data_IF_783726943828
#
_entry.id   IF_783726943828
#
_cell.length_a   1.000
_cell.length_b   1.000
_cell.length_c   1.000
_cell.angle_alpha   90.00
_cell.angle_beta   90.00
_cell.angle_gamma   90.00
#
_symmetry.space_group_name_H-M   'P 1'
#
loop_
_entity.id
_entity.type
_entity.pdbx_description
1 polymer ?
#
# COMPACT_ATOMS: atom_id res chain seq x y z
N UNK A 1 8.99 -6.69 1.14
CA UNK A 1 8.68 -5.27 0.81
C UNK A 1 7.75 -4.75 0.51
N UNK A 2 7.47 -3.81 1.13
CA UNK A 2 5.96 -3.27 1.29
C UNK A 2 6.10 -1.97 0.58
N UNK A 3 5.16 -2.11 -0.47
CA UNK A 3 4.98 -1.48 -1.80
C UNK A 3 3.61 -0.69 -1.57
N UNK A 4 3.76 0.82 -0.96
CA UNK A 4 2.76 1.15 -0.77
C UNK A 4 2.58 2.69 -2.11
N UNK A 5 1.56 2.30 -2.73
CA UNK A 5 1.26 3.14 -3.99
C UNK A 5 0.01 4.31 -3.52
N UNK A 6 0.67 5.06 -2.92
CA UNK A 6 -0.56 5.98 -2.32
C UNK A 6 -0.70 7.08 -4.08
N UNK A 7 -1.93 7.20 -4.79
CA UNK A 7 -2.45 8.34 -5.75
C UNK A 7 -3.02 9.20 -4.74
N UNK A 8 -2.60 10.34 -4.85
CA UNK A 8 -3.28 11.72 -4.46
C UNK A 8 -4.21 12.20 -6.08
N UNK A 9 -5.74 12.28 -6.04
CA UNK A 9 -6.10 12.71 -6.97
C UNK A 9 -7.27 14.78 -6.39
N UNK A 10 -6.11 15.41 -7.15
CA UNK A 10 -6.41 16.47 -7.04
C UNK A 10 -6.86 17.29 -7.98
N UNK A 11 -8.00 18.15 -7.68
CA UNK A 11 -8.12 18.79 -9.31
C UNK A 11 -7.27 20.02 -9.33
N UNK A 12 -5.99 19.94 -10.02
CA UNK A 12 -4.70 21.03 -10.14
C UNK A 12 -3.39 20.46 -10.52
N UNK A 13 -2.96 20.93 -10.61
CA UNK A 13 -1.35 20.44 -11.41
C UNK A 13 -0.39 20.65 -9.98
N UNK A 14 -0.31 19.70 -9.41
CA UNK A 14 0.73 19.99 -8.00
C UNK A 14 1.90 18.67 -8.57
N UNK A 15 3.06 19.34 -8.81
CA UNK A 15 4.50 18.55 -8.78
C UNK A 15 5.42 18.42 -7.46
N UNK A 16 5.24 17.05 -7.27
CA UNK A 16 5.74 16.58 -6.20
C UNK A 16 7.19 16.70 -6.42
N UNK A 17 7.87 17.31 -5.94
CA UNK A 17 9.44 17.44 -5.85
C UNK A 17 9.77 16.99 -4.55
N UNK A 18 10.41 15.56 -4.84
CA UNK A 18 10.94 14.66 -3.42
C UNK A 18 12.62 15.74 -3.56
N UNK A 19 12.25 15.97 -1.87
CA UNK A 19 13.68 16.42 -1.24
C UNK A 19 13.82 15.66 -0.63
N UNK A 20 15.34 14.60 -0.69
CA UNK A 20 15.69 13.46 -0.35
C UNK A 20 16.75 14.33 0.44
N UNK A 21 16.44 15.01 2.11
CA UNK A 21 17.51 15.44 2.80
C UNK A 21 18.40 14.63 3.62
N UNK A 22 19.40 14.37 3.41
CA UNK A 22 20.67 13.33 4.24
C UNK A 22 20.43 13.82 5.17
N UNK A 23 19.85 13.08 6.19
CA UNK A 23 20.16 13.07 7.74
C UNK A 23 20.55 11.74 8.06
N UNK A 24 21.46 11.53 8.86
CA UNK A 24 22.39 10.52 8.94
C UNK A 24 21.40 10.11 10.30
N UNK A 25 20.58 8.89 10.49
CA UNK A 25 20.03 8.79 12.22
C UNK A 25 20.31 7.04 12.22
N UNK A 26 20.80 6.66 12.32
CA UNK A 26 21.33 5.06 12.71
C UNK A 26 20.18 4.40 13.36
N UNK A 27 19.22 4.53 12.72
CA UNK A 27 18.10 3.56 14.28
C UNK A 27 18.07 2.14 13.31
N UNK A 28 18.70 1.48 14.42
CA UNK A 28 18.70 -0.22 13.40
C UNK A 28 17.13 -0.39 13.99
N UNK A 29 16.13 -0.72 13.00
CA UNK A 29 15.40 -2.02 13.42
C UNK A 29 15.33 -2.90 13.51
N UNK A 30 15.76 -3.77 14.68
CA UNK A 30 15.92 -5.15 14.80
C UNK A 30 14.34 -5.53 13.94
N UNK A 31 14.15 -6.01 12.81
CA UNK A 31 13.31 -6.34 12.39
C UNK A 31 13.12 -8.14 13.45
N UNK A 32 12.56 -8.26 14.61
CA UNK A 32 12.60 -9.50 14.78
C UNK A 32 10.90 -10.06 13.97
N UNK A 33 11.39 -10.42 13.12
CA UNK A 33 10.09 -11.74 12.29
C UNK A 33 9.60 -12.34 13.49
N UNK A 34 8.81 -12.01 14.16
CA UNK A 34 7.57 -12.73 15.25
C UNK A 34 6.09 -12.49 13.65
N UNK A 35 5.85 -13.70 13.59
CA UNK A 35 4.44 -13.86 12.93
C UNK A 35 3.13 -13.64 13.78
N UNK A 36 3.50 -12.39 14.45
CA UNK A 36 2.53 -12.03 14.99
C UNK A 36 1.66 -11.34 14.15
N UNK A 37 0.60 -11.75 13.54
CA UNK A 37 -0.57 -11.15 12.50
C UNK A 37 -1.23 -10.26 13.43
N UNK A 38 -1.76 -10.07 15.03
CA UNK A 38 -2.18 -9.35 16.19
C UNK A 38 -1.83 -7.60 15.54
N UNK A 39 -0.37 -7.11 15.17
CA UNK A 39 -0.01 -6.26 14.97
C UNK A 39 -0.77 -5.36 13.69
N UNK A 40 -1.33 -6.14 13.02
CA UNK A 40 -2.10 -5.13 11.58
C UNK A 40 -3.31 -4.96 11.62
N UNK A 41 -3.57 -4.17 11.22
CA UNK A 41 -5.01 -3.40 11.59
C UNK A 41 -5.27 -3.17 9.88
N UNK A 42 -6.85 -3.05 9.77
CA UNK A 42 -7.33 -2.57 8.23
C UNK A 42 -7.26 -1.30 8.23
N UNK A 43 -7.19 -0.75 7.32
CA UNK A 43 -6.50 1.05 7.21
C UNK A 43 -8.09 1.45 7.49
N UNK A 44 -9.40 1.15 6.71
CA UNK A 44 -10.61 2.02 7.43
C UNK A 44 -10.91 1.95 8.69
N UNK A 45 -10.55 1.27 9.59
CA UNK A 45 -10.68 1.19 11.28
C UNK A 45 -9.92 2.42 11.38
N UNK A 46 -8.64 2.93 11.03
CA UNK A 46 -7.88 4.08 11.31
C UNK A 46 -7.99 5.32 10.95
N UNK A 47 -8.40 5.16 9.67
CA UNK A 47 -8.45 5.91 8.37
C UNK A 47 -9.46 5.75 7.86
N UNK A 48 -11.01 6.33 8.45
CA UNK A 48 -12.03 5.86 7.56
C UNK A 48 -12.16 7.08 6.36
N UNK A 49 -11.66 8.01 6.16
CA UNK A 49 -11.69 8.83 4.83
C UNK A 49 -11.36 8.33 3.88
N UNK A 50 -10.41 7.49 3.56
CA UNK A 50 -9.69 6.89 2.89
C UNK A 50 -10.75 5.94 1.44
N UNK A 51 -10.56 6.09 0.25
CA UNK A 51 -11.17 5.51 -0.84
C UNK A 51 -10.32 3.94 -1.07
N UNK A 52 -11.14 2.79 -1.20
CA UNK A 52 -10.22 1.82 -1.34
C UNK A 52 -10.62 1.33 -2.85
N UNK A 53 -9.56 0.76 -3.56
CA UNK A 53 -9.32 0.43 -4.85
C UNK A 53 -8.44 -0.68 -4.68
N UNK A 54 -8.77 -1.63 -4.24
CA UNK A 54 -7.67 -2.81 -4.04
C UNK A 54 -7.45 -3.28 -5.71
N UNK A 55 -6.85 -2.73 -6.37
CA UNK A 55 -6.47 -3.41 -7.71
C UNK A 55 -6.55 -5.03 -7.72
N UNK A 56 -5.55 -5.90 -7.06
CA UNK A 56 -5.03 -7.46 -7.02
C UNK A 56 -6.36 -7.79 -6.39
N UNK A 57 -7.57 -7.39 -6.14
CA UNK A 57 -8.59 -8.19 -5.54
C UNK A 57 -9.31 -8.57 -6.84
N UNK A 58 -9.40 -7.61 -7.89
CA UNK A 58 -9.97 -7.22 -8.96
C UNK A 58 -9.47 -7.84 -10.60
N UNK A 59 -9.93 -7.94 -11.63
CA UNK A 59 -9.22 -7.81 -12.89
C UNK A 59 -8.64 -6.44 -13.14
N UNK A 60 -8.89 -5.55 -12.99
CA UNK A 60 -7.81 -3.84 -13.15
C UNK A 60 -6.60 -4.01 -12.75
N UNK A 61 -6.44 -5.15 -13.19
CA UNK A 61 -4.60 -5.02 -12.90
C UNK A 61 -3.66 -5.20 -14.67
N UNK A 62 -2.74 -5.47 -13.96
CA UNK A 62 -1.36 -5.58 -15.31
C UNK A 62 -1.96 -7.46 -15.61
N UNK A 63 -1.80 -8.25 -14.70
CA UNK A 63 -1.96 -9.49 -14.75
C UNK A 63 -3.78 -9.48 -15.44
N UNK A 64 -4.37 -8.49 -15.31
CA UNK A 64 -5.71 -9.36 -16.31
C UNK A 64 -6.63 -10.38 -15.31
N UNK A 65 -6.22 -10.73 -13.79
CA UNK A 65 -7.04 -11.47 -13.77
C UNK A 65 -6.86 -11.04 -11.79
N UNK A 66 -7.66 -11.47 -11.08
CA UNK A 66 -7.63 -11.79 -9.39
C UNK A 66 -5.99 -12.23 -9.04
N UNK A 67 -5.45 -11.68 -8.24
CA UNK A 67 -4.15 -12.21 -7.70
C UNK A 67 -4.48 -12.77 -6.21
N UNK A 68 -3.33 -14.03 -6.80
CA UNK A 68 -3.71 -15.16 -5.37
C UNK A 68 -3.60 -14.61 -3.80
N UNK A 69 -4.36 -14.62 -3.27
CA UNK A 69 -4.10 -14.30 -1.59
C UNK A 69 -4.73 -12.75 -1.57
N UNK A 70 -5.58 -12.71 -1.96
CA UNK A 70 -6.52 -11.68 -2.31
C UNK A 70 -7.81 -12.12 -2.41
N UNK A 71 -8.02 -11.89 -1.12
CA UNK A 71 -9.24 -12.96 -0.94
C UNK A 71 -10.65 -11.70 -0.98
N UNK A 72 -10.24 -10.48 -0.36
CA UNK A 72 -11.18 -9.33 -0.08
C UNK A 72 -10.67 -8.35 -0.43
N UNK A 73 -11.47 -7.52 -1.09
CA UNK A 73 -10.63 -5.71 -1.07
C UNK A 73 -10.38 -5.23 0.10
N UNK A 74 -9.47 -5.87 0.93
CA UNK A 74 -9.68 -5.19 2.08
C UNK A 74 -7.94 -4.24 2.07
N UNK A 75 -7.44 -3.59 2.88
CA UNK A 75 -6.22 -2.63 3.31
C UNK A 75 -5.55 -3.28 4.40
N UNK A 76 -4.77 -4.15 4.85
CA UNK A 76 -3.93 -4.05 6.39
C UNK A 76 -2.72 -3.75 6.07
N UNK A 77 -2.27 -2.69 6.90
CA UNK A 77 -1.12 -2.25 7.58
C UNK A 77 -0.86 -3.04 9.21
N UNK A 78 0.51 -2.79 8.79
CA UNK A 78 0.96 -2.52 10.85
C UNK A 78 0.63 -1.26 11.05
N UNK A 79 -0.10 -1.41 12.79
CA UNK A 79 -0.56 -0.18 13.29
C UNK A 79 0.18 1.26 13.22
N UNK A 80 1.35 0.70 13.50
CA UNK A 80 2.11 2.03 13.58
C UNK A 80 2.23 2.76 11.93
N UNK A 81 2.03 1.60 10.79
CA UNK A 81 1.73 2.63 9.53
C UNK A 81 0.66 3.03 9.73
N UNK A 82 -0.78 2.41 9.90
CA UNK A 82 -1.81 3.06 9.66
C UNK A 82 -1.86 4.34 10.39
N UNK A 83 -1.13 4.59 11.93
CA UNK A 83 -1.26 5.92 12.50
C UNK A 83 -0.33 6.93 11.57
N UNK A 84 0.80 6.57 10.76
CA UNK A 84 1.31 7.47 10.32
C UNK A 84 0.46 7.52 8.71
N UNK A 85 -0.12 7.15 8.37
CA UNK A 85 -0.71 7.02 7.00
C UNK A 85 -2.08 8.43 7.52
N UNK A 86 -2.63 7.46 8.75
CA UNK A 86 -3.82 9.04 9.02
C UNK A 86 -3.47 10.18 9.38
N UNK A 87 -2.20 10.57 10.24
CA UNK A 87 -1.67 11.93 9.62
C UNK A 87 -1.50 12.46 8.43
N UNK A 88 -0.89 11.54 7.56
CA UNK A 88 -0.93 11.99 6.14
C UNK A 88 -2.83 12.23 5.61
N UNK A 89 -3.45 11.30 6.01
CA UNK A 89 -4.90 11.68 5.38
C UNK A 89 -5.35 12.78 6.01
N UNK A 90 -5.41 13.20 7.17
CA UNK A 90 -5.51 14.43 8.04
C UNK A 90 -4.72 15.73 7.25
N UNK A 91 -3.86 15.73 6.61
CA UNK A 91 -3.27 16.76 6.14
C UNK A 91 -3.92 17.08 4.95
N UNK A 92 -3.55 15.87 3.95
CA UNK A 92 -4.54 16.16 2.65
C UNK A 92 -5.60 16.41 2.57
N UNK A 93 -6.38 16.29 3.77
CA UNK A 93 -7.82 16.37 3.78
C UNK A 93 -8.45 17.75 3.90
N UNK A 94 -7.42 18.39 4.83
CA UNK A 94 -7.44 20.54 4.77
C UNK A 94 -7.21 20.66 3.56
N UNK A 95 -6.88 20.22 2.61
CA UNK A 95 -6.47 20.55 1.36
C UNK A 95 -7.30 20.49 0.75
N UNK A 96 -8.56 19.64 1.12
CA UNK A 96 -9.49 19.50 -0.44
C UNK A 96 -9.53 17.76 -0.80
N UNK A 97 -8.03 17.06 -0.80
CA UNK A 97 -7.95 15.75 -1.05
C UNK A 97 -8.15 14.60 -0.59
N UNK A 98 -8.29 13.68 -0.75
CA UNK A 98 -8.52 12.28 -0.37
C UNK A 98 -7.31 11.21 -0.49
N UNK A 99 -7.28 10.45 0.41
CA UNK A 99 -5.87 9.49 0.07
C UNK A 99 -6.82 8.21 -0.76
N UNK A 100 -6.30 7.62 -1.96
CA UNK A 100 -7.14 6.53 -2.76
C UNK A 100 -5.63 5.29 -2.41
N UNK A 101 -6.28 3.87 -1.86
CA UNK A 101 -4.96 3.25 -1.54
C UNK A 101 -5.46 2.04 -2.62
N UNK A 102 -4.41 1.52 -3.40
CA UNK A 102 -4.90 0.36 -4.56
C UNK A 102 -4.08 -0.77 -4.03
N UNK A 103 -3.25 -0.73 -2.63
CA UNK A 103 -2.29 -1.77 -2.82
C UNK A 103 -1.75 -1.45 -0.94
N UNK A 104 -1.96 -2.32 -0.34
CA UNK A 104 -1.63 -2.40 1.00
C UNK A 104 -0.17 -3.41 1.43
N UNK A 105 -0.51 -4.67 2.36
CA UNK A 105 -0.11 -5.60 2.80
C UNK A 105 -0.10 -6.52 1.38
N UNK A 106 1.11 -6.89 0.83
CA UNK A 106 1.05 -7.50 -0.02
C UNK A 106 1.22 -9.29 0.14
N UNK A 107 0.33 -10.31 0.50
CA UNK A 107 0.69 -11.93 0.74
C UNK A 107 1.69 -12.37 -0.04
N UNK A 108 2.51 -13.33 0.49
CA UNK A 108 3.49 -13.71 0.11
C UNK A 108 2.80 -14.49 -1.50
N UNK A 109 2.01 -15.48 -1.75
CA UNK A 109 0.82 -15.89 -2.68
C UNK A 109 0.88 -15.24 -3.62
N UNK A 110 0.68 -13.39 -3.00
CA UNK A 110 0.52 -12.42 -4.60
C UNK A 110 2.11 -12.14 -5.39
N UNK A 111 3.16 -12.29 -4.56
CA UNK A 111 4.21 -12.21 -4.87
C UNK A 111 4.62 -13.26 -5.74
N UNK A 112 4.28 -14.79 -5.46
CA UNK A 112 4.31 -15.66 -6.55
C UNK A 112 3.53 -16.17 -7.40
N UNK A 113 2.52 -15.36 -7.66
CA UNK A 113 1.69 -15.12 -8.91
C UNK A 113 2.38 -14.41 -9.69
N UNK A 114 2.97 -12.88 -9.03
CA UNK A 114 3.33 -12.58 -10.10
C UNK A 114 5.11 -13.08 -11.06
N UNK A 115 5.71 -13.52 -9.91
CA UNK A 115 6.69 -14.24 -10.48
C UNK A 115 6.20 -15.19 -11.67
N UNK A 116 5.29 -16.64 -11.16
CA UNK A 116 4.59 -17.04 -11.94
C UNK A 116 4.50 -16.43 -13.47
N UNK A 117 3.19 -15.34 -13.44
CA UNK A 117 3.13 -14.17 -14.58
C UNK A 117 4.20 -13.90 -15.45
N UNK A 118 5.22 -13.47 -14.89
CA UNK A 118 6.38 -13.06 -15.25
C UNK A 118 7.39 -13.94 -15.90
N UNK A 119 7.64 -15.25 -15.41
CA UNK A 119 8.14 -16.38 -16.45
C UNK A 119 7.67 -16.56 -17.41
N UNK A 120 5.93 -16.72 -17.42
CA UNK A 120 5.37 -17.09 -18.71
C UNK A 120 5.56 -16.13 -19.61
N UNK A 121 5.50 -15.29 -19.30
CA UNK A 121 5.85 -13.48 -20.61
C UNK A 121 7.07 -13.78 -20.85
N UNK A 122 8.08 -13.49 -19.95
CA UNK A 122 9.29 -14.09 -20.42
C UNK A 122 9.58 -15.69 -21.29
N UNK A 123 9.06 -15.97 -21.46
CA UNK A 123 9.23 -17.66 -22.28
C UNK A 123 8.58 -17.32 -23.22
N UNK A 124 7.78 -16.27 -23.56
CA UNK A 124 7.56 -16.40 -25.20
C UNK A 124 8.01 -16.05 -26.18
#
# INVERSE_FOLDING_TARGET
MLCIIVAVIGIGNMVVTTSCSNGEEKNSIALSATDDNSNFVNITDVVPDVILEIRYYGTYNFVGSRIDGYEEPTALLTRQAAKALKAVSDDVMKQGYRLKIYDAYRPQKGVDHFVRWASYIFSL
#
